data_IF_317043067594
#
_entry.id   IF_317043067594
#
_cell.length_a   1.000
_cell.length_b   1.000
_cell.length_c   1.000
_cell.angle_alpha   90.00
_cell.angle_beta   90.00
_cell.angle_gamma   90.00
#
_symmetry.space_group_name_H-M   'P 1'
#
loop_
_entity.id
_entity.type
_entity.pdbx_description
1 polymer ?
#
# COMPACT_ATOMS: atom_id res chain seq x y z
N UNK A 1 -33.48 20.82 -19.01
CA UNK A 1 -32.76 21.77 -19.03
C UNK A 1 -31.59 21.39 -19.50
N UNK A 2 -30.64 21.60 -20.36
CA UNK A 2 -29.51 21.34 -20.82
C UNK A 2 -28.10 21.40 -20.09
N UNK A 3 -28.24 22.47 -19.21
CA UNK A 3 -27.01 22.54 -18.10
C UNK A 3 -27.22 21.97 -16.89
N UNK A 4 -28.49 21.73 -16.31
CA UNK A 4 -29.18 20.15 -15.81
C UNK A 4 -28.82 19.18 -16.14
N UNK A 5 -28.85 18.64 -17.02
CA UNK A 5 -28.47 17.34 -18.07
C UNK A 5 -26.99 17.21 -17.71
N UNK A 6 -26.39 18.34 -18.45
CA UNK A 6 -24.74 18.23 -18.36
C UNK A 6 -24.23 18.26 -17.03
N UNK A 7 -24.65 18.63 -15.80
CA UNK A 7 -24.32 18.38 -14.67
C UNK A 7 -24.73 17.57 -14.14
N UNK A 8 -25.34 16.63 -14.22
CA UNK A 8 -25.85 15.17 -14.02
C UNK A 8 -24.57 14.41 -14.37
N UNK A 9 -24.84 14.21 -15.93
CA UNK A 9 -23.72 13.56 -16.52
C UNK A 9 -22.35 13.85 -16.30
N UNK A 10 -21.95 14.90 -15.95
CA UNK A 10 -20.43 15.14 -15.38
C UNK A 10 -20.47 14.67 -13.89
N UNK A 11 -21.35 14.83 -13.27
CA UNK A 11 -21.02 14.15 -11.75
C UNK A 11 -21.04 12.41 -11.72
N UNK A 12 -22.00 12.08 -12.74
CA UNK A 12 -21.75 10.51 -13.04
C UNK A 12 -20.75 10.28 -13.44
N UNK A 13 -19.90 10.85 -14.85
CA UNK A 13 -18.68 9.90 -14.87
C UNK A 13 -17.63 10.67 -13.83
N UNK A 14 -18.00 11.35 -12.76
CA UNK A 14 -17.17 11.66 -11.77
C UNK A 14 -16.60 10.48 -10.78
N UNK A 15 -18.40 9.51 -10.59
CA UNK A 15 -18.39 8.69 -9.66
C UNK A 15 -18.06 8.00 -10.19
N UNK A 16 -17.83 7.15 -11.57
CA UNK A 16 -17.62 6.28 -12.45
C UNK A 16 -16.02 5.92 -12.10
N UNK A 17 -15.43 7.54 -12.31
CA UNK A 17 -13.58 7.43 -11.98
C UNK A 17 -13.73 7.22 -10.80
N UNK A 18 -14.09 7.73 -9.55
CA UNK A 18 -13.59 7.55 -8.49
C UNK A 18 -13.70 6.16 -8.28
N UNK A 19 -15.05 5.41 -8.46
CA UNK A 19 -15.46 4.01 -8.16
C UNK A 19 -14.16 3.62 -8.95
N UNK A 20 -14.07 3.34 -10.08
CA UNK A 20 -12.72 2.63 -10.91
C UNK A 20 -11.33 2.82 -10.37
N UNK A 21 -11.22 4.36 -9.80
CA UNK A 21 -9.96 4.18 -9.28
C UNK A 21 -9.49 3.24 -8.00
N UNK A 22 -10.82 3.58 -6.75
CA UNK A 22 -11.10 2.90 -5.57
C UNK A 22 -10.78 1.15 -6.14
N UNK A 23 -11.40 0.72 -6.80
CA UNK A 23 -11.78 -0.83 -7.74
C UNK A 23 -10.14 -1.09 -7.51
N UNK A 24 -8.94 -0.12 -8.01
CA UNK A 24 -7.61 -0.39 -8.50
C UNK A 24 -6.97 -0.71 -7.38
N UNK A 25 -6.84 0.83 -6.50
CA UNK A 25 -6.17 0.85 -5.22
C UNK A 25 -6.83 -0.68 -4.50
N UNK A 26 -7.73 -1.37 -4.12
CA UNK A 26 -8.50 -2.28 -3.60
C UNK A 26 -7.60 -3.97 -4.52
N UNK A 27 -7.47 -3.74 -5.58
CA UNK A 27 -6.92 -5.05 -6.09
C UNK A 27 -5.51 -4.68 -6.06
N UNK A 28 -4.79 -3.30 -6.33
CA UNK A 28 -3.81 -3.51 -5.81
C UNK A 28 -3.25 -3.82 -4.56
N UNK A 29 -3.23 -3.26 -3.43
CA UNK A 29 -3.29 -3.38 -2.07
C UNK A 29 -3.50 -5.35 -1.72
N UNK A 30 -4.31 -5.81 -2.04
CA UNK A 30 -4.58 -7.41 -2.23
C UNK A 30 -3.62 -8.41 -3.00
N UNK A 31 -2.86 -7.63 -4.26
CA UNK A 31 -1.97 -8.34 -4.88
C UNK A 31 -0.61 -8.32 -4.14
N UNK A 32 -0.37 -6.70 -3.61
CA UNK A 32 0.54 -6.43 -3.05
C UNK A 32 0.99 -7.53 -1.62
N UNK A 33 -0.45 -7.55 -0.93
CA UNK A 33 -0.72 -8.28 0.93
C UNK A 33 -0.33 -9.94 0.50
N UNK A 34 -0.40 -10.08 -0.69
CA UNK A 34 0.03 -11.56 -1.12
C UNK A 34 1.36 -11.44 -1.40
N UNK A 35 2.16 -10.47 -2.18
CA UNK A 35 2.98 -10.80 -2.74
C UNK A 35 3.81 -10.35 -1.20
N UNK A 36 3.79 -9.59 -0.32
CA UNK A 36 4.62 -9.48 0.52
C UNK A 36 3.78 -10.48 1.74
N UNK A 37 3.23 -11.44 1.46
CA UNK A 37 3.24 -13.16 2.70
C UNK A 37 4.00 -13.68 1.70
N UNK A 38 4.78 -13.44 0.75
CA UNK A 38 5.24 -14.59 0.16
C UNK A 38 7.02 -14.00 0.55
N UNK A 39 7.21 -13.31 0.77
CA UNK A 39 8.25 -12.70 0.78
C UNK A 39 9.15 -12.81 2.33
N UNK A 40 10.35 -13.43 2.36
CA UNK A 40 10.95 -14.17 3.77
C UNK A 40 11.13 -13.67 5.30
N UNK A 41 11.48 -12.11 4.36
CA UNK A 41 11.79 -11.18 5.51
C UNK A 41 10.46 -10.72 6.27
N UNK A 42 9.54 -10.85 5.86
CA UNK A 42 7.98 -10.38 6.12
C UNK A 42 7.32 -11.49 7.04
N UNK A 43 7.23 -11.31 8.40
CA UNK A 43 6.43 -12.68 9.67
C UNK A 43 4.92 -12.77 9.20
N UNK A 44 4.46 -11.75 9.17
CA UNK A 44 3.10 -11.12 9.10
C UNK A 44 2.76 -10.06 8.23
N UNK A 45 1.04 -10.02 7.05
CA UNK A 45 0.83 -8.76 7.05
C UNK A 45 -0.60 -8.85 7.38
N UNK A 46 -0.98 -8.21 8.03
CA UNK A 46 -2.45 -7.49 8.66
C UNK A 46 -3.31 -7.19 7.75
N UNK A 47 -4.57 -7.58 7.47
CA UNK A 47 -5.75 -7.31 6.38
C UNK A 47 -6.11 -5.46 7.07
N UNK A 48 -6.05 -5.36 5.64
CA UNK A 48 -6.04 -3.68 5.77
C UNK A 48 -7.67 -3.57 4.56
N UNK A 49 -8.18 -2.24 4.65
CA UNK A 49 -9.12 -1.87 4.01
C UNK A 49 -8.80 -0.54 3.58
N UNK A 50 -7.78 0.06 4.11
CA UNK A 50 -7.21 1.32 3.59
C UNK A 50 -5.81 1.51 2.73
N UNK A 51 -5.74 2.47 2.03
CA UNK A 51 -4.84 2.31 1.30
C UNK A 51 -3.16 1.98 1.86
N UNK A 52 -3.19 1.39 2.79
CA UNK A 52 -1.76 1.19 3.04
C UNK A 52 -1.84 -0.75 3.50
N UNK A 53 -0.54 -0.94 3.81
CA UNK A 53 -0.62 -2.42 4.86
C UNK A 53 0.37 -2.51 5.45
N UNK A 54 -0.23 -2.88 6.80
CA UNK A 54 0.68 -2.85 7.95
C UNK A 54 1.58 -4.18 7.98
N UNK A 55 2.76 -4.65 8.41
CA UNK A 55 3.38 -5.42 7.62
C UNK A 55 4.21 -5.80 9.01
N UNK A 56 4.35 -7.39 9.71
CA UNK A 56 5.62 -6.91 10.59
C UNK A 56 6.67 -7.89 10.20
N UNK A 57 7.77 -8.09 10.65
CA UNK A 57 9.12 -7.90 10.35
C UNK A 57 10.45 -7.89 11.86
N UNK A 58 11.27 -9.07 11.34
CA UNK A 58 12.28 -9.01 12.15
C UNK A 58 13.24 -8.09 12.28
N UNK A 59 13.45 -7.46 11.55
CA UNK A 59 14.13 -6.32 11.91
C UNK A 59 13.37 -5.27 10.66
N UNK A 60 12.79 -4.39 11.68
CA UNK A 60 12.03 -3.22 11.14
C UNK A 60 12.64 -2.07 10.86
N UNK A 61 13.86 -1.62 11.46
CA UNK A 61 14.59 -0.19 11.37
C UNK A 61 15.47 -0.84 10.15
N UNK A 62 16.11 -1.71 9.54
CA UNK A 62 16.69 -1.84 8.57
C UNK A 62 15.86 -1.99 7.45
N UNK A 63 15.04 -2.36 7.61
CA UNK A 63 14.03 -2.32 6.45
C UNK A 63 13.43 -1.20 5.89
N UNK A 64 13.30 -0.35 6.90
CA UNK A 64 12.35 0.83 7.14
C UNK A 64 13.49 1.75 6.43
N UNK A 65 14.46 1.82 6.66
CA UNK A 65 15.85 2.46 5.82
C UNK A 65 16.15 2.08 4.58
N UNK A 66 15.91 0.99 4.15
CA UNK A 66 15.74 0.20 2.43
C UNK A 66 14.54 1.23 2.21
N UNK A 67 13.79 0.63 2.71
CA UNK A 67 12.54 1.08 1.68
C UNK A 67 12.22 2.91 1.57
N UNK A 68 12.96 3.41 2.39
CA UNK A 68 12.82 5.11 2.60
C UNK A 68 14.07 5.16 1.22
N UNK A 69 15.36 4.85 1.17
CA UNK A 69 15.98 4.91 0.44
C UNK A 69 15.79 4.42 -0.97
N UNK A 70 14.59 3.47 -1.40
CA UNK A 70 14.03 3.19 -2.59
C UNK A 70 13.07 4.35 -3.16
N UNK A 71 12.29 5.00 -2.15
CA UNK A 71 11.63 6.07 -2.28
C UNK A 71 10.07 5.66 -2.04
N UNK A 72 9.72 4.25 -1.15
CA UNK A 72 8.65 3.88 -0.81
C UNK A 72 8.23 5.20 0.48
N UNK A 73 7.19 5.42 1.13
CA UNK A 73 6.11 6.01 1.52
C UNK A 73 6.19 5.03 2.35
N UNK A 74 6.72 5.00 3.82
CA UNK A 74 6.81 4.13 5.04
C UNK A 74 7.14 4.64 6.24
N UNK A 75 5.77 4.08 7.31
CA UNK A 75 5.88 4.58 8.54
C UNK A 75 6.65 3.49 9.73
N UNK A 76 6.89 3.62 10.83
CA UNK A 76 7.54 2.59 10.96
C UNK A 76 6.81 2.71 12.81
N UNK A 77 5.96 1.81 12.98
CA UNK A 77 4.81 1.74 13.80
C UNK A 77 5.37 0.51 14.82
N UNK A 78 6.58 0.48 15.02
CA UNK A 78 7.29 -0.44 16.63
C UNK A 78 6.97 0.15 17.55
N UNK A 79 6.86 1.49 17.98
CA UNK A 79 6.64 2.41 18.89
C UNK A 79 4.96 2.14 19.46
N UNK A 80 4.59 1.53 18.52
CA UNK A 80 2.58 1.67 19.24
C UNK A 80 2.80 0.50 19.60
N UNK A 81 1.67 0.77 20.75
CA UNK A 81 1.35 -0.78 21.69
C UNK A 81 0.54 -1.87 20.24
N UNK A 82 0.80 -3.10 20.26
CA UNK A 82 0.11 -4.01 19.81
C UNK A 82 1.00 -4.02 18.49
N UNK A 83 1.91 -3.15 17.67
CA UNK A 83 2.22 -3.25 16.60
C UNK A 83 4.18 -3.40 16.51
N UNK A 84 4.56 -3.96 18.02
CA UNK A 84 6.10 -3.99 17.45
C UNK A 84 6.35 -4.67 16.46
N UNK A 85 7.61 -4.34 16.05
CA UNK A 85 8.09 -5.23 14.23
C UNK A 85 7.47 -4.79 13.79
N UNK A 86 6.33 -3.57 13.39
CA UNK A 86 4.91 -3.17 12.12
C UNK A 86 5.89 -1.97 10.96
N UNK A 87 5.75 -2.32 10.36
CA UNK A 87 6.13 -1.08 9.26
C UNK A 87 4.73 -0.99 8.65
N UNK A 88 4.08 0.15 8.63
CA UNK A 88 2.99 0.84 7.48
C UNK A 88 3.89 1.31 6.08
N UNK A 89 3.23 0.13 5.36
CA UNK A 89 3.68 0.68 3.75
C UNK A 89 2.65 1.27 3.05
N UNK A 90 2.49 2.22 2.31
CA UNK A 90 1.32 3.25 1.84
C UNK A 90 1.71 2.11 0.34
N UNK A 91 0.18 1.81 0.04
CA UNK A 91 -0.06 1.72 -1.76
C UNK A 91 0.20 2.66 -2.96
N UNK A 92 0.57 2.67 -3.52
CA UNK A 92 1.08 4.11 -4.28
C UNK A 92 0.89 3.62 -5.90
N UNK A 93 1.41 4.32 -6.31
CA UNK A 93 1.51 3.60 -8.05
C UNK A 93 1.93 2.36 -8.49
N UNK A 94 1.64 1.50 -9.09
CA UNK A 94 2.51 0.60 -9.52
C UNK A 94 3.79 0.66 -9.93
N UNK A 95 4.49 1.87 -10.39
CA UNK A 95 5.90 1.49 -10.27
C UNK A 95 6.52 1.76 -8.83
N UNK A 96 5.33 2.46 -7.90
CA UNK A 96 6.55 2.99 -6.60
C UNK A 96 6.04 1.27 -6.19
N UNK A 97 4.57 0.72 -6.05
CA UNK A 97 4.96 -0.55 -5.37
C UNK A 97 5.65 -1.72 -6.18
N UNK A 98 6.15 -1.59 -6.97
CA UNK A 98 7.22 -2.72 -7.82
C UNK A 98 8.63 -2.28 -7.49
N UNK A 99 8.83 -1.23 -7.15
CA UNK A 99 10.38 -0.89 -6.27
C UNK A 99 10.23 -1.22 -4.59
N UNK A 100 9.17 -1.11 -4.14
CA UNK A 100 9.00 -1.65 -2.93
C UNK A 100 8.76 -2.78 -3.04
N UNK A 101 8.44 -3.99 -3.66
CA UNK A 101 8.40 -5.41 -3.45
C UNK A 101 10.06 -5.55 -3.79
N UNK A 102 10.41 -5.08 -4.85
CA UNK A 102 11.86 -5.62 -5.28
C UNK A 102 12.98 -5.21 -3.73
N UNK A 103 12.73 -4.22 -3.19
CA UNK A 103 13.42 -3.70 -2.05
C UNK A 103 12.75 -5.33 -0.78
N UNK A 104 11.81 -5.18 -0.89
CA UNK A 104 11.68 -6.25 0.67
C UNK A 104 12.08 -7.74 -0.10
N UNK A 105 11.78 -8.05 -1.53
CA UNK A 105 12.25 -9.19 -1.98
C UNK A 105 14.03 -9.48 -1.84
N UNK A 106 14.79 -8.49 -2.05
CA UNK A 106 15.84 -8.52 -1.82
C UNK A 106 16.20 -8.54 -0.63
N UNK A 107 15.38 -8.05 0.72
CA UNK A 107 16.12 -7.66 1.44
C UNK A 107 16.38 -8.87 2.40
N UNK A 108 18.07 -8.49 3.33
CA UNK A 108 18.47 -10.05 3.51
C UNK A 108 18.66 -9.36 5.25
N UNK A 109 18.19 -10.10 6.40
CA UNK A 109 18.34 -9.47 7.32
C UNK A 109 19.47 -9.76 7.99
#
# INVERSE_FOLDING_TARGET
NINTLTQQTAAECLRRNIAAQVAQIREERERLAAALAGCGCIERVYPSQANFLLVKTADPARLYGELIAAGVIVRNRTRIAGCEGCLRITVGTPAENRRMLETVKNFRP
#
